data_IF_047357568363
#
_entry.id   IF_047357568363
#
_cell.length_a   1.000
_cell.length_b   1.000
_cell.length_c   1.000
_cell.angle_alpha   90.00
_cell.angle_beta   90.00
_cell.angle_gamma   90.00
#
_symmetry.space_group_name_H-M   'P 1'
#
loop_
_entity.id
_entity.type
_entity.pdbx_description
1 polymer ?
#
# COMPACT_ATOMS: atom_id res chain seq x y z
N UNK A 1 -3.42 34.30 6.91
CA UNK A 1 -2.12 34.51 5.39
C UNK A 1 -2.73 32.59 6.06
N UNK A 2 -2.66 31.75 5.23
CA UNK A 2 -3.12 30.07 5.37
C UNK A 2 -2.00 29.36 5.43
N UNK A 3 -1.76 28.81 6.97
CA UNK A 3 -0.51 28.43 7.31
C UNK A 3 0.19 26.94 6.37
N UNK A 4 1.58 27.41 5.69
CA UNK A 4 2.25 26.88 4.70
C UNK A 4 2.66 25.40 5.24
N UNK A 5 1.85 25.25 6.82
CA UNK A 5 2.35 23.44 7.85
C UNK A 5 0.94 22.42 6.89
N UNK A 6 0.54 23.19 6.56
CA UNK A 6 -0.97 21.80 6.06
C UNK A 6 -0.47 21.75 4.62
N UNK A 7 0.53 21.87 3.69
CA UNK A 7 0.71 21.27 2.26
C UNK A 7 1.85 19.94 2.73
N UNK A 8 1.79 19.21 2.09
CA UNK A 8 2.37 18.01 1.59
C UNK A 8 2.92 17.47 0.26
N UNK A 9 4.02 17.14 0.32
CA UNK A 9 4.23 16.36 -1.21
C UNK A 9 4.14 14.96 -0.47
N UNK A 10 3.13 14.25 -1.74
CA UNK A 10 3.60 13.14 -1.54
C UNK A 10 4.19 12.18 -2.78
N UNK A 11 5.29 11.67 -2.72
CA UNK A 11 6.04 10.87 -3.61
C UNK A 11 5.35 8.96 -3.65
N UNK A 12 5.62 8.38 -4.85
CA UNK A 12 4.84 6.83 -5.02
C UNK A 12 6.02 6.63 -6.55
N UNK A 13 6.99 6.17 -5.72
CA UNK A 13 7.85 5.16 -6.59
C UNK A 13 7.08 4.17 -7.18
N UNK A 14 6.25 4.14 -8.01
CA UNK A 14 5.69 3.26 -8.82
C UNK A 14 6.90 2.39 -10.09
N UNK A 15 6.07 1.13 -10.06
CA UNK A 15 7.20 0.27 -11.14
C UNK A 15 6.97 0.93 -12.67
N UNK A 16 5.75 1.11 -12.76
CA UNK A 16 5.27 2.43 -13.95
C UNK A 16 5.04 3.17 -14.19
N UNK A 17 5.02 3.82 -12.93
CA UNK A 17 4.92 5.28 -13.44
C UNK A 17 5.10 6.11 -11.79
N UNK A 18 6.05 6.93 -11.90
CA UNK A 18 6.27 8.04 -10.78
C UNK A 18 5.51 8.98 -10.31
N UNK A 19 4.80 9.08 -9.60
CA UNK A 19 3.72 10.46 -8.94
C UNK A 19 4.10 11.11 -7.66
N UNK A 20 3.67 12.59 -7.80
CA UNK A 20 3.90 13.94 -6.89
C UNK A 20 3.11 14.48 -7.10
N UNK A 21 2.65 14.29 -5.89
CA UNK A 21 1.07 15.40 -5.76
C UNK A 21 1.64 16.01 -4.97
N UNK A 22 1.23 16.84 -4.56
CA UNK A 22 0.95 18.37 -3.66
C UNK A 22 -0.37 18.68 -3.08
N UNK A 23 -0.35 18.44 -2.40
CA UNK A 23 -2.02 18.22 -1.45
C UNK A 23 -1.59 19.08 0.31
N UNK A 24 -3.11 19.44 0.03
CA UNK A 24 -3.65 19.61 1.86
C UNK A 24 -4.88 19.01 2.29
N UNK A 25 -4.97 19.11 3.24
CA UNK A 25 -6.21 19.04 4.11
C UNK A 25 -6.78 19.57 4.31
N UNK A 26 -8.44 19.97 3.98
CA UNK A 26 -9.17 20.66 4.53
C UNK A 26 -9.97 20.30 5.52
N UNK A 27 -10.63 21.53 6.52
CA UNK A 27 -11.14 21.60 7.85
C UNK A 27 -12.21 19.91 7.72
N UNK A 28 -12.55 19.76 6.93
CA UNK A 28 -13.87 18.33 6.68
C UNK A 28 -13.14 17.39 6.06
N UNK A 29 -11.67 17.18 6.31
CA UNK A 29 -10.97 16.32 5.92
C UNK A 29 -11.09 15.51 4.64
N UNK A 30 -11.37 16.83 3.50
CA UNK A 30 -11.16 16.17 2.22
C UNK A 30 -9.68 16.82 1.71
N UNK A 31 -9.12 15.81 1.02
CA UNK A 31 -8.13 15.86 0.69
C UNK A 31 -7.97 16.79 -0.82
N UNK A 32 -7.56 17.73 -0.86
CA UNK A 32 -7.19 18.26 -1.91
C UNK A 32 -5.83 18.53 -2.70
N UNK A 33 -6.04 18.10 -3.94
CA UNK A 33 -4.89 18.57 -4.57
C UNK A 33 -4.60 19.83 -5.10
N UNK A 34 -3.46 20.23 -4.72
CA UNK A 34 -2.87 21.52 -5.62
C UNK A 34 -2.18 21.30 -6.62
N UNK A 35 -1.43 20.13 -6.89
CA UNK A 35 -0.55 19.80 -7.29
C UNK A 35 -0.53 18.29 -8.50
N UNK A 36 -0.17 17.84 -9.53
CA UNK A 36 0.69 16.74 -9.49
C UNK A 36 1.22 16.65 -10.58
N UNK A 37 2.18 15.95 -10.73
CA UNK A 37 3.12 15.40 -11.71
C UNK A 37 3.55 13.66 -11.71
N UNK A 38 3.06 13.55 -12.99
CA UNK A 38 3.42 12.14 -13.49
C UNK A 38 4.47 11.39 -14.15
N UNK A 39 5.16 10.76 -13.92
CA UNK A 39 6.27 10.64 -15.33
C UNK A 39 6.35 9.18 -15.46
N UNK A 40 6.80 8.63 -16.85
CA UNK A 40 6.59 7.41 -17.21
C UNK A 40 8.12 6.56 -16.19
N UNK A 41 7.83 5.41 -15.23
CA UNK A 41 8.89 4.77 -14.92
C UNK A 41 9.99 3.61 -16.26
N UNK A 42 11.11 4.40 -16.21
CA UNK A 42 11.65 3.84 -17.55
C UNK A 42 12.66 2.93 -16.87
N UNK A 43 12.85 3.33 -15.39
CA UNK A 43 13.99 2.13 -14.56
C UNK A 43 14.04 1.88 -13.40
N UNK A 44 12.39 1.26 -13.24
CA UNK A 44 12.26 0.72 -12.06
C UNK A 44 11.68 -0.84 -12.07
N UNK A 45 12.08 -1.43 -11.80
CA UNK A 45 12.02 -3.11 -11.04
C UNK A 45 11.26 -3.30 -9.95
N UNK A 46 10.21 -3.88 -10.11
CA UNK A 46 9.72 -4.78 -8.40
C UNK A 46 9.66 -3.39 -7.55
N UNK A 47 10.00 -2.17 -7.92
CA UNK A 47 10.18 -0.94 -6.54
C UNK A 47 11.29 -0.59 -6.31
N UNK A 48 12.21 -0.97 -7.40
CA UNK A 48 13.95 -0.73 -7.12
C UNK A 48 14.08 -0.19 -8.20
N UNK A 49 15.32 0.57 -8.27
CA UNK A 49 15.79 1.17 -9.36
C UNK A 49 16.90 0.48 -10.02
N UNK A 50 16.78 -0.06 -11.42
CA UNK A 50 17.61 -0.66 -12.52
C UNK A 50 18.99 0.46 -12.84
N UNK A 51 18.02 1.48 -13.25
CA UNK A 51 19.67 2.38 -13.41
C UNK A 51 18.92 4.06 -12.74
N UNK A 52 19.60 3.97 -11.00
CA UNK A 52 19.22 5.08 -10.35
C UNK A 52 19.45 6.82 -11.14
N UNK A 53 19.98 7.35 -12.18
CA UNK A 53 20.40 8.46 -12.62
C UNK A 53 19.10 8.94 -13.41
N UNK A 54 18.36 7.33 -14.18
CA UNK A 54 17.21 8.13 -14.94
C UNK A 54 16.02 8.14 -13.90
N UNK A 55 15.95 6.97 -12.99
CA UNK A 55 14.91 7.17 -12.00
C UNK A 55 14.99 8.79 -11.75
N UNK A 56 16.17 8.97 -11.18
CA UNK A 56 16.28 10.44 -10.16
C UNK A 56 15.69 11.61 -10.76
N UNK A 57 16.01 11.47 -12.12
CA UNK A 57 15.70 12.76 -13.27
C UNK A 57 14.05 12.28 -13.34
N UNK A 58 13.65 11.48 -13.45
CA UNK A 58 12.10 11.19 -13.32
C UNK A 58 11.60 11.59 -12.06
N UNK A 59 11.87 11.15 -11.07
CA UNK A 59 11.72 11.76 -9.86
C UNK A 59 11.67 13.67 -9.81
N UNK A 60 12.75 14.22 -10.30
CA UNK A 60 12.94 15.36 -9.89
C UNK A 60 11.77 15.96 -10.68
N UNK A 61 11.72 15.62 -12.22
CA UNK A 61 10.40 15.71 -13.29
C UNK A 61 8.83 16.04 -12.90
N UNK A 62 8.90 14.58 -12.13
CA UNK A 62 7.30 14.86 -11.07
C UNK A 62 7.64 15.79 -10.23
N UNK A 63 8.03 15.85 -9.64
CA UNK A 63 7.94 17.17 -8.42
C UNK A 63 7.96 18.35 -8.98
N UNK A 64 8.87 18.37 -9.74
CA UNK A 64 8.88 20.41 -10.39
C UNK A 64 7.51 20.61 -11.08
N UNK A 65 6.84 19.02 -11.92
CA UNK A 65 5.57 19.27 -12.52
C UNK A 65 4.64 19.47 -11.00
N UNK A 66 4.70 18.59 -10.46
CA UNK A 66 3.15 19.02 -9.02
C UNK A 66 4.00 20.15 -8.43
N UNK A 67 4.49 20.87 -8.29
CA UNK A 67 4.98 21.85 -7.73
C UNK A 67 4.47 23.24 -8.79
N UNK A 68 5.21 23.27 -10.10
CA UNK A 68 4.41 24.02 -11.07
C UNK A 68 2.84 24.28 -11.30
N UNK A 69 2.39 22.97 -11.40
CA UNK A 69 0.92 22.70 -11.42
C UNK A 69 -0.05 22.69 -9.88
N UNK A 70 1.00 23.05 -8.82
CA UNK A 70 0.31 23.79 -7.61
C UNK A 70 0.45 25.44 -7.40
N UNK A 71 1.39 26.00 -8.45
CA UNK A 71 1.74 27.20 -8.30
C UNK A 71 2.33 27.85 -6.94
N UNK A 72 3.00 26.89 -6.59
CA UNK A 72 3.49 27.59 -4.98
C UNK A 72 4.73 28.31 -5.38
N UNK A 73 5.45 28.81 -4.72
CA UNK A 73 6.33 30.00 -4.62
C UNK A 73 7.32 29.17 -4.19
N UNK A 74 7.16 28.32 -2.70
CA UNK A 74 8.00 27.93 -2.15
C UNK A 74 7.57 26.05 -2.27
N UNK A 75 8.39 25.45 -1.80
CA UNK A 75 8.55 24.12 -2.07
C UNK A 75 7.81 23.82 -0.54
N UNK A 76 6.98 22.19 -0.76
CA UNK A 76 6.06 22.15 0.24
C UNK A 76 6.92 21.61 1.47
N UNK A 77 6.45 21.58 3.01
CA UNK A 77 7.39 21.34 4.09
C UNK A 77 7.24 20.43 4.62
N UNK A 78 6.68 19.58 4.20
CA UNK A 78 6.47 18.38 4.73
C UNK A 78 6.19 16.93 3.48
N UNK A 79 7.41 15.66 3.60
CA UNK A 79 7.61 15.10 2.23
C UNK A 79 7.32 13.38 2.50
N UNK A 80 6.42 12.84 2.39
CA UNK A 80 6.17 11.69 2.42
C UNK A 80 6.62 10.48 1.52
N UNK A 81 6.59 9.52 1.99
CA UNK A 81 6.99 8.19 0.76
C UNK A 81 6.52 7.24 0.83
N UNK A 82 5.47 6.76 0.12
CA UNK A 82 4.87 5.68 -0.32
C UNK A 82 6.16 4.24 -0.37
N UNK A 83 6.39 3.69 0.66
CA UNK A 83 7.52 2.43 0.25
C UNK A 83 6.28 0.60 0.06
N UNK A 84 7.33 0.49 -1.53
CA UNK A 84 6.49 -0.72 -2.39
C UNK A 84 8.16 -1.10 -2.80
N UNK A 85 8.29 -2.75 -2.53
CA UNK A 85 8.91 -3.40 -3.81
C UNK A 85 9.38 -4.56 -2.75
N UNK A 86 10.12 -5.36 -3.70
CA UNK A 86 10.73 -6.94 -3.43
C UNK A 86 12.01 -6.48 -1.69
N UNK A 87 11.79 -5.57 -1.60
CA UNK A 87 13.58 -4.95 -0.28
C UNK A 87 12.55 -4.78 0.87
N UNK A 88 11.36 -5.21 1.27
CA UNK A 88 10.36 -4.84 2.07
C UNK A 88 9.83 -6.24 2.33
N UNK A 89 9.48 -7.21 3.45
CA UNK A 89 8.90 -7.91 4.07
C UNK A 89 7.77 -7.74 5.16
N UNK A 90 6.83 -7.82 5.28
CA UNK A 90 6.04 -8.35 6.52
C UNK A 90 6.23 -9.67 7.04
N UNK A 91 6.39 -9.45 8.19
CA UNK A 91 7.16 -10.11 9.42
C UNK A 91 5.54 -10.07 10.82
N UNK A 92 5.44 -11.51 10.97
CA UNK A 92 4.70 -11.07 12.61
C UNK A 92 5.71 -11.35 14.01
N UNK A 93 5.34 -10.66 14.66
CA UNK A 93 5.71 -11.26 15.89
C UNK A 93 4.57 -11.24 16.97
N UNK A 94 4.69 -12.47 18.01
CA UNK A 94 3.94 -12.26 19.31
C UNK A 94 4.50 -12.25 20.83
N UNK A 95 3.74 -11.40 21.50
CA UNK A 95 4.30 -11.34 22.81
C UNK A 95 3.33 -11.29 23.97
N UNK A 96 3.05 -12.33 24.69
CA UNK A 96 2.02 -12.77 26.07
C UNK A 96 3.05 -11.55 27.07
N UNK A 97 1.54 -11.18 27.90
CA UNK A 97 1.55 -10.66 29.22
C UNK A 97 0.63 -11.26 29.97
N UNK A 98 1.26 -11.56 31.48
CA UNK A 98 0.34 -11.95 32.29
C UNK A 98 -0.51 -10.81 32.67
N UNK A 99 -1.92 -11.55 33.15
CA UNK A 99 -2.69 -10.27 33.50
C UNK A 99 -3.05 -10.67 35.23
N UNK A 100 -2.78 -9.90 36.21
CA UNK A 100 -2.62 -10.44 37.22
C UNK A 100 -4.26 -10.72 37.46
N UNK A 101 -4.37 -11.87 38.71
CA UNK A 101 -5.55 -12.06 38.77
C UNK A 101 -6.76 -12.08 38.46
N UNK A 102 -6.99 -12.67 37.14
CA UNK A 102 -7.55 -12.65 35.88
C UNK A 102 -8.98 -11.30 35.79
N UNK A 103 -8.09 -10.14 36.33
CA UNK A 103 -8.68 -9.10 36.17
C UNK A 103 -9.10 -8.72 34.88
N UNK A 104 -10.07 -8.09 34.54
CA UNK A 104 -11.01 -6.95 33.24
C UNK A 104 -9.18 -6.91 32.40
N UNK A 105 -9.01 -6.68 31.31
CA UNK A 105 -7.68 -6.38 30.53
C UNK A 105 -8.35 -5.27 30.32
N UNK A 106 -7.19 -4.15 30.43
CA UNK A 106 -7.29 -2.68 30.06
C UNK A 106 -6.31 -2.16 29.06
N UNK A 107 -6.84 -0.77 28.47
CA UNK A 107 -5.85 -0.29 27.48
C UNK A 107 -4.74 -0.35 28.15
N UNK A 108 -4.35 -0.13 29.23
CA UNK A 108 -2.80 -0.05 29.57
C UNK A 108 -2.25 -1.51 29.64
N UNK A 109 -3.10 -2.88 29.84
CA UNK A 109 -2.42 -4.07 29.60
C UNK A 109 -2.07 -3.99 27.80
N UNK A 110 -2.77 -3.62 27.05
CA UNK A 110 -2.90 -3.99 25.47
C UNK A 110 -1.45 -3.03 25.17
N UNK A 111 -1.36 -1.52 25.72
CA UNK A 111 -0.67 -0.67 25.63
C UNK A 111 0.92 -1.61 26.00
N UNK A 112 0.96 -2.21 27.31
CA UNK A 112 1.98 -3.03 27.44
C UNK A 112 2.67 -4.01 27.09
N UNK A 113 1.45 -5.12 26.14
CA UNK A 113 2.05 -6.39 25.67
C UNK A 113 2.70 -5.70 24.32
N UNK A 114 1.98 -4.43 23.63
CA UNK A 114 2.43 -3.96 22.29
C UNK A 114 3.83 -3.22 22.39
N UNK A 115 4.15 -2.29 23.56
CA UNK A 115 5.27 -1.80 24.06
C UNK A 115 6.39 -3.24 23.84
N UNK A 116 6.12 -3.87 24.81
CA UNK A 116 7.02 -5.60 24.81
C UNK A 116 7.18 -5.99 23.02
N UNK A 117 6.69 -5.72 22.45
CA UNK A 117 6.67 -6.19 21.14
C UNK A 117 7.83 -4.97 20.52
N UNK A 118 8.73 -4.04 20.59
CA UNK A 118 9.45 -3.21 20.47
C UNK A 118 10.85 -3.72 20.88
N UNK A 119 10.91 -3.98 22.59
CA UNK A 119 11.63 -4.82 22.84
C UNK A 119 12.39 -6.01 22.36
N UNK A 120 11.63 -6.65 21.59
CA UNK A 120 12.18 -8.03 20.66
C UNK A 120 12.47 -7.45 19.12
N UNK A 121 11.97 -6.34 18.51
CA UNK A 121 12.45 -5.73 17.03
C UNK A 121 13.53 -5.17 17.15
N UNK A 122 14.04 -4.50 18.56
CA UNK A 122 14.95 -3.57 19.20
C UNK A 122 15.84 -4.06 20.73
N UNK A 123 16.26 -5.15 20.36
CA UNK A 123 16.94 -6.01 21.50
C UNK A 123 18.09 -4.83 21.77
N UNK A 124 18.52 -5.07 23.06
CA UNK A 124 19.59 -4.16 23.94
C UNK A 124 20.64 -5.25 23.51
N UNK A 125 21.93 -4.64 23.38
CA UNK A 125 23.00 -5.40 23.11
C UNK A 125 23.71 -6.34 23.25
N UNK A 126 23.95 -7.07 22.90
CA UNK A 126 24.06 -8.44 22.98
C UNK A 126 22.87 -9.35 23.35
N UNK A 127 21.78 -9.26 22.92
CA UNK A 127 20.54 -9.80 22.89
C UNK A 127 20.30 -10.47 21.21
N UNK A 128 19.50 -11.58 21.10
CA UNK A 128 19.45 -12.17 20.05
C UNK A 128 18.34 -11.10 19.35
N UNK A 129 18.33 -10.52 18.05
CA UNK A 129 17.14 -9.97 17.45
C UNK A 129 16.16 -10.94 16.76
N UNK A 130 15.02 -11.08 16.09
CA UNK A 130 14.02 -11.38 15.49
C UNK A 130 13.99 -11.00 14.51
N UNK A 131 15.25 -9.43 13.77
CA UNK A 131 14.99 -9.36 12.74
C UNK A 131 16.01 -10.14 11.67
N UNK A 132 15.60 -10.67 10.93
CA UNK A 132 16.32 -10.95 9.99
C UNK A 132 18.37 -10.04 9.82
N UNK A 133 18.82 -11.09 10.08
CA UNK A 133 20.04 -10.36 9.30
C UNK A 133 20.27 -10.05 8.03
N UNK A 134 21.08 -8.12 7.97
CA UNK A 134 20.66 -7.71 6.87
C UNK A 134 19.39 -6.93 6.51
N UNK A 135 18.17 -7.04 7.12
CA UNK A 135 17.39 -6.24 7.64
C UNK A 135 17.02 -5.25 8.71
N UNK A 136 16.53 -4.44 8.69
CA UNK A 136 16.30 -3.45 9.82
C UNK A 136 14.38 -2.96 9.88
N UNK A 137 13.66 -3.78 10.74
CA UNK A 137 12.42 -2.99 11.07
C UNK A 137 11.73 -1.44 11.09
N UNK A 138 10.86 -1.56 10.01
CA UNK A 138 10.14 0.17 10.04
C UNK A 138 9.67 0.29 11.34
N UNK A 139 9.62 1.47 11.64
CA UNK A 139 9.52 1.85 13.21
C UNK A 139 8.09 1.41 12.76
N UNK A 140 7.26 1.81 11.69
CA UNK A 140 5.87 1.77 11.50
C UNK A 140 5.48 -0.10 12.19
N UNK A 141 4.71 0.07 12.63
CA UNK A 141 4.51 -1.68 13.54
C UNK A 141 2.77 -1.40 13.69
N UNK A 142 1.92 -2.27 13.39
CA UNK A 142 0.81 -2.44 13.66
C UNK A 142 -0.19 -3.44 14.46
N UNK A 143 -0.55 -3.49 15.23
CA UNK A 143 -1.50 -4.94 15.49
C UNK A 143 -2.04 -5.69 14.64
N UNK A 144 -1.86 -6.78 15.09
CA UNK A 144 -2.72 -7.74 14.33
C UNK A 144 -4.07 -8.61 15.08
N UNK A 145 -3.94 -8.56 15.92
CA UNK A 145 -4.67 -9.25 16.93
C UNK A 145 -4.52 -9.61 18.31
N UNK A 146 -5.52 -9.90 19.04
CA UNK A 146 -4.58 -10.21 20.60
C UNK A 146 -5.33 -11.55 20.74
N UNK A 147 -4.48 -12.85 21.37
CA UNK A 147 -5.69 -13.87 21.71
C UNK A 147 -5.31 -13.94 23.34
N UNK A 148 -6.72 -14.63 24.01
CA UNK A 148 -6.77 -14.66 25.69
C UNK A 148 -6.05 -16.22 25.76
N UNK A 149 -6.04 -16.79 27.20
CA UNK A 149 -5.77 -17.37 27.63
C UNK A 149 -6.55 -18.89 26.99
N UNK A 150 -7.98 -18.48 26.88
CA UNK A 150 -8.38 -20.17 26.18
C UNK A 150 -8.19 -19.70 24.51
N UNK A 151 -7.77 -19.50 24.04
CA UNK A 151 -7.24 -19.59 22.80
C UNK A 151 -8.00 -18.48 22.09
N UNK A 152 -9.02 -17.40 21.95
CA UNK A 152 -10.10 -16.88 21.53
C UNK A 152 -9.39 -15.64 21.25
N UNK A 153 -9.37 -15.28 19.59
CA UNK A 153 -8.78 -13.73 19.08
C UNK A 153 -9.79 -12.91 18.95
N UNK A 154 -9.44 -11.48 19.25
CA UNK A 154 -10.23 -10.57 19.42
C UNK A 154 -9.13 -9.55 18.53
N UNK A 155 -9.93 -8.26 18.44
CA UNK A 155 -8.95 -6.95 17.52
C UNK A 155 -9.24 -5.93 18.76
N UNK A 156 -10.01 -6.08 19.86
CA UNK A 156 -10.20 -5.30 21.29
C UNK A 156 -10.33 -6.51 22.18
N UNK A 157 -9.48 -6.82 23.08
CA UNK A 157 -9.75 -7.61 24.13
C UNK A 157 -10.42 -6.24 25.33
N UNK A 158 -10.42 -4.98 25.82
CA UNK A 158 -10.70 -4.55 26.74
C UNK A 158 -12.14 -5.09 27.45
N UNK A 159 -11.86 -5.20 28.83
CA UNK A 159 -13.18 -5.47 29.49
C UNK A 159 -13.05 -6.94 29.58
N UNK A 160 -12.41 -7.70 28.85
CA UNK A 160 -12.69 -9.50 28.70
C UNK A 160 -11.68 -9.65 30.25
N UNK A 161 -11.79 -10.65 30.58
CA UNK A 161 -11.09 -12.05 31.74
C UNK A 161 -9.98 -12.58 31.08
N UNK A 162 -8.97 -12.92 30.96
CA UNK A 162 -8.32 -13.84 31.19
C UNK A 162 -6.80 -13.76 32.31
N UNK A 163 -6.17 -14.76 32.09
CA UNK A 163 -4.63 -15.03 32.46
C UNK A 163 -3.81 -14.55 31.94
N UNK A 164 -3.60 -14.59 30.41
CA UNK A 164 -3.16 -13.99 29.53
C UNK A 164 -3.42 -13.21 28.80
N UNK A 165 -2.45 -12.50 28.33
CA UNK A 165 -2.70 -11.20 27.10
C UNK A 165 -1.88 -11.62 26.35
N UNK A 166 -1.98 -12.17 24.63
CA UNK A 166 -1.03 -12.25 23.42
C UNK A 166 -1.11 -11.02 22.43
N UNK A 167 -0.48 -10.49 22.38
CA UNK A 167 -0.56 -9.04 21.32
C UNK A 167 0.65 -9.65 20.07
N UNK A 168 -0.29 -9.68 18.79
CA UNK A 168 0.23 -10.11 17.44
C UNK A 168 0.13 -8.97 16.75
N UNK A 169 1.34 -8.84 15.97
CA UNK A 169 1.62 -7.62 15.80
C UNK A 169 2.30 -8.22 14.39
N UNK A 170 2.35 -6.97 13.31
CA UNK A 170 2.90 -7.15 11.67
C UNK A 170 3.82 -5.78 11.98
N UNK A 171 5.24 -6.77 11.31
CA UNK A 171 6.67 -5.09 11.10
C UNK A 171 6.85 -5.17 9.71
N UNK A 172 7.41 -4.46 9.25
CA UNK A 172 7.97 -4.08 7.87
C UNK A 172 9.41 -4.51 8.10
N UNK A 173 9.84 -5.43 7.90
CA UNK A 173 11.81 -5.54 7.52
C UNK A 173 12.00 -5.32 6.27
N UNK A 174 13.11 -4.37 6.64
CA UNK A 174 13.74 -3.65 5.43
C UNK A 174 15.24 -4.35 4.96
N UNK A 175 15.12 -4.63 3.52
CA UNK A 175 16.87 -4.52 3.01
C UNK A 175 17.98 -3.94 3.21
N UNK A 176 18.78 -3.29 4.21
CA UNK A 176 19.26 -2.35 4.73
C UNK A 176 20.17 -1.95 3.23
N UNK A 177 20.55 -2.51 2.44
CA UNK A 177 21.18 -2.13 1.11
C UNK A 177 20.24 -1.24 0.25
N UNK A 178 19.22 -2.81 0.03
CA UNK A 178 18.26 -2.05 -1.47
C UNK A 178 17.76 -0.81 -0.72
N UNK A 179 17.26 -1.00 0.53
CA UNK A 179 16.63 0.81 0.81
C UNK A 179 17.38 2.06 0.89
N UNK A 180 18.86 1.53 1.84
CA UNK A 180 19.65 2.87 1.25
C UNK A 180 20.18 3.31 -0.37
N UNK A 181 20.26 2.58 -1.15
CA UNK A 181 19.99 2.79 -2.53
C UNK A 181 18.61 4.23 -2.66
N UNK A 182 17.73 3.45 -2.69
CA UNK A 182 16.56 4.35 -2.58
C UNK A 182 16.63 5.78 -1.85
N UNK A 183 16.82 6.05 -0.60
CA UNK A 183 16.87 6.94 -0.12
C UNK A 183 18.03 7.52 -0.52
N UNK A 184 18.79 7.56 -1.18
CA UNK A 184 20.32 7.96 -1.74
C UNK A 184 19.20 8.42 -2.80
N UNK A 185 19.16 8.19 -3.35
CA UNK A 185 18.24 8.36 -4.82
C UNK A 185 17.48 9.21 -4.41
N UNK A 186 16.56 9.59 -3.83
CA UNK A 186 15.40 10.40 -3.32
C UNK A 186 16.13 11.27 -2.58
N UNK A 187 17.43 11.53 -1.83
CA UNK A 187 17.83 12.66 -1.54
C UNK A 187 18.62 13.69 -2.60
N UNK A 188 19.02 12.66 -3.40
CA UNK A 188 19.72 13.35 -4.48
C UNK A 188 18.66 14.43 -5.64
N UNK A 189 17.26 13.74 -6.00
CA UNK A 189 16.06 14.19 -6.53
C UNK A 189 15.37 15.36 -5.57
N UNK A 190 15.88 15.33 -4.54
CA UNK A 190 14.63 16.38 -3.69
C UNK A 190 16.26 17.27 -2.80
N UNK A 191 17.41 17.26 -3.44
CA UNK A 191 18.08 18.03 -3.67
C UNK A 191 18.34 18.23 -1.91
N UNK A 192 18.81 17.62 -0.85
CA UNK A 192 18.44 17.15 -0.01
C UNK A 192 17.72 16.96 1.34
N UNK A 193 16.42 17.50 0.88
CA UNK A 193 15.39 17.80 1.62
C UNK A 193 15.42 16.30 2.22
N UNK A 194 15.16 16.75 3.16
CA UNK A 194 14.25 15.32 4.15
C UNK A 194 12.99 14.67 4.15
N UNK A 195 12.87 13.33 4.15
CA UNK A 195 11.66 13.19 3.88
C UNK A 195 10.92 12.61 5.17
N UNK A 196 9.72 13.00 5.63
CA UNK A 196 9.30 13.31 6.74
C UNK A 196 8.63 12.10 7.22
N UNK A 197 8.11 11.38 6.77
CA UNK A 197 6.70 10.22 6.41
C UNK A 197 7.45 9.29 5.63
N UNK A 198 7.19 8.41 5.47
CA UNK A 198 7.35 6.58 5.35
C UNK A 198 6.49 5.95 5.61
N UNK A 199 5.40 5.46 4.49
CA UNK A 199 4.21 4.66 4.87
C UNK A 199 4.64 3.41 3.92
N UNK A 200 4.30 2.06 4.29
CA UNK A 200 4.21 0.83 3.44
C UNK A 200 3.03 1.33 2.35
N UNK A 201 2.77 0.68 1.51
CA UNK A 201 1.85 1.06 0.28
C UNK A 201 0.19 -0.29 1.08
N UNK A 202 0.76 -0.95 1.46
CA UNK A 202 -0.52 -1.87 2.35
C UNK A 202 -1.63 -0.90 3.10
N UNK A 203 -0.31 -0.12 3.98
CA UNK A 203 -1.18 1.02 5.37
C UNK A 203 -1.89 1.72 4.34
N UNK A 204 -0.90 2.21 3.53
CA UNK A 204 -1.58 3.51 2.35
C UNK A 204 -2.97 3.25 1.62
N UNK A 205 -3.34 2.18 1.24
CA UNK A 205 -4.01 2.21 0.70
C UNK A 205 -5.61 1.76 1.14
N UNK A 206 -5.25 1.00 2.54
CA UNK A 206 -6.43 1.22 4.05
C UNK A 206 -6.64 2.45 3.90
N UNK A 207 -6.04 3.39 4.59
CA UNK A 207 -6.25 5.12 4.65
C UNK A 207 -6.51 5.40 3.21
N UNK A 208 -6.67 5.13 2.48
CA UNK A 208 -7.39 5.68 0.87
C UNK A 208 -8.97 5.19 0.58
N UNK A 209 -9.10 3.70 0.81
CA UNK A 209 -10.26 3.13 0.32
C UNK A 209 -10.96 2.64 1.66
N UNK A 210 -10.50 2.49 2.88
CA UNK A 210 -11.43 2.25 3.78
C UNK A 210 -11.64 3.73 5.33
N UNK A 211 -12.68 4.10 5.34
CA UNK A 211 -12.99 5.05 6.53
C UNK A 211 -12.35 3.76 7.60
N UNK A 212 -12.34 5.06 8.63
CA UNK A 212 -10.97 4.36 10.29
C UNK A 212 -12.76 3.19 10.54
N UNK A 213 -12.54 2.03 10.91
CA UNK A 213 -12.98 1.04 11.69
C UNK A 213 -13.23 1.15 12.87
N UNK A 214 -14.61 1.83 13.80
CA UNK A 214 -14.57 1.47 15.38
C UNK A 214 -14.71 0.26 15.56
N UNK A 215 -14.49 -0.23 16.75
CA UNK A 215 -14.54 -1.43 17.09
C UNK A 215 -15.93 -2.04 17.57
N UNK A 216 -17.12 -1.18 17.67
CA UNK A 216 -18.54 -1.21 17.39
C UNK A 216 -18.59 -2.08 16.06
N UNK A 217 -18.26 -1.86 15.01
CA UNK A 217 -18.15 -2.28 14.00
C UNK A 217 -17.44 -3.72 13.74
N UNK A 218 -18.48 -4.64 14.42
CA UNK A 218 -18.26 -5.91 14.67
C UNK A 218 -17.94 -7.03 13.12
N UNK A 219 -17.46 -6.71 12.32
CA UNK A 219 -16.96 -7.64 10.71
C UNK A 219 -17.78 -7.59 9.90
N UNK A 220 -18.38 -7.92 8.97
CA UNK A 220 -16.94 -8.54 7.78
C UNK A 220 -15.85 -7.29 8.12
N UNK A 221 -14.56 -7.81 7.93
CA UNK A 221 -12.74 -6.75 7.37
C UNK A 221 -13.06 -6.74 5.46
N UNK A 222 -12.76 -5.60 5.34
CA UNK A 222 -12.70 -5.29 3.92
C UNK A 222 -11.19 -5.89 3.39
N UNK A 223 -11.09 -7.00 2.31
CA UNK A 223 -10.12 -6.65 1.67
C UNK A 223 -9.63 -5.75 0.77
N UNK A 224 -8.75 -4.89 0.59
CA UNK A 224 -8.03 -4.06 -0.40
C UNK A 224 -6.90 -4.96 -0.99
N UNK A 225 -7.23 -4.85 -2.78
CA UNK A 225 -6.20 -5.14 -3.51
C UNK A 225 -5.83 -4.02 -3.76
N UNK A 226 -4.29 -3.94 -4.07
CA UNK A 226 -3.52 -2.57 -4.98
C UNK A 226 -3.05 -3.71 -6.01
N UNK A 227 -3.02 -3.71 -7.44
CA UNK A 227 -2.32 -4.47 -8.14
C UNK A 227 -1.91 -3.77 -9.15
N UNK A 228 -0.63 -2.99 -8.31
CA UNK A 228 0.52 -2.47 -9.61
C UNK A 228 1.48 -3.17 -10.70
N UNK A 229 1.99 -2.32 -10.98
CA UNK A 229 3.23 -3.07 -12.10
C UNK A 229 3.85 -4.33 -11.94
N UNK A 230 4.81 -3.73 -10.61
CA UNK A 230 5.77 -4.97 -10.15
C UNK A 230 5.47 -5.36 -9.10
N UNK A 231 4.19 -5.27 -8.10
CA UNK A 231 4.08 -6.04 -7.34
C UNK A 231 2.38 -5.88 -7.25
N UNK A 232 1.71 -6.35 -6.07
CA UNK A 232 0.59 -6.44 -5.85
C UNK A 232 0.46 -6.37 -3.88
N UNK A 233 -0.52 -5.22 -3.64
CA UNK A 233 -0.24 -4.98 -2.39
C UNK A 233 -1.38 -5.34 -1.71
N UNK A 234 -1.51 -6.23 -0.46
CA UNK A 234 -2.59 -6.79 0.18
C UNK A 234 -3.12 -6.20 1.53
N UNK A 235 -4.22 -5.34 1.74
CA UNK A 235 -4.83 -5.00 3.10
C UNK A 235 -6.09 -5.10 3.45
N UNK A 236 -5.97 -5.25 5.14
CA UNK A 236 -6.89 -5.94 5.73
C UNK A 236 -7.02 -5.28 6.61
N UNK A 237 -7.59 -4.00 7.06
CA UNK A 237 -7.58 -3.51 8.58
C UNK A 237 -9.05 -3.72 9.15
N UNK A 238 -8.20 -3.88 10.38
CA UNK A 238 -9.58 -4.08 11.71
C UNK A 238 -9.37 -2.93 12.28
N UNK A 239 -10.43 -2.71 13.44
CA UNK A 239 -10.67 -1.86 14.79
C UNK A 239 -9.23 -2.13 15.30
N UNK A 240 -7.84 -1.11 14.61
CA UNK A 240 -7.05 -1.01 16.09
C UNK A 240 -6.02 -1.47 15.28
N UNK A 241 -5.78 -2.27 14.51
CA UNK A 241 -4.61 -3.00 13.39
C UNK A 241 -5.15 -3.01 11.71
N UNK A 242 -4.39 -4.03 12.16
CA UNK A 242 -4.32 -4.82 10.25
C UNK A 242 -4.19 -6.52 10.26
N UNK A 243 -5.54 -7.11 10.04
CA UNK A 243 -4.86 -8.89 10.09
C UNK A 243 -4.07 -8.97 9.15
N UNK A 244 -4.03 -8.31 8.20
CA UNK A 244 -3.44 -8.81 7.02
C UNK A 244 -2.46 -7.42 6.22
N UNK A 245 -0.98 -7.05 6.44
CA UNK A 245 -0.77 -6.12 5.08
C UNK A 245 0.75 -6.35 5.20
N UNK A 246 0.35 -6.99 3.32
CA UNK A 246 1.49 -7.67 2.84
C UNK A 246 1.68 -7.12 1.32
N UNK A 247 2.84 -7.54 0.83
CA UNK A 247 3.12 -7.81 -0.56
C UNK A 247 3.52 -9.18 -1.44
N UNK A 248 3.02 -8.92 -2.68
CA UNK A 248 3.49 -9.91 -3.64
C UNK A 248 4.18 -9.47 -4.56
N UNK A 249 5.18 -10.27 -5.04
CA UNK A 249 6.37 -9.58 -5.89
C UNK A 249 5.31 -10.09 -7.15
N UNK A 250 4.55 -10.22 -7.46
CA UNK A 250 3.75 -10.33 -8.64
C UNK A 250 2.95 -9.67 -9.26
N UNK A 251 2.75 -8.43 -10.30
CA UNK A 251 1.98 -7.33 -10.25
C UNK A 251 1.93 -7.38 -12.36
N UNK A 252 1.29 -6.59 -12.92
CA UNK A 252 1.44 -6.62 -14.08
C UNK A 252 2.31 -6.61 -15.32
N UNK A 253 3.44 -6.16 -14.79
CA UNK A 253 4.72 -6.18 -15.64
C UNK A 253 5.09 -7.70 -15.84
N UNK A 254 4.18 -9.14 -14.95
CA UNK A 254 4.51 -10.04 -15.20
C UNK A 254 3.74 -10.24 -16.36
N UNK A 255 2.40 -10.14 -16.23
CA UNK A 255 1.27 -10.06 -17.67
C UNK A 255 1.80 -9.63 -19.17
N UNK A 256 2.79 -8.25 -18.91
CA UNK A 256 3.18 -8.05 -19.77
C UNK A 256 4.66 -8.77 -20.36
N UNK A 257 5.21 -9.58 -19.68
CA UNK A 257 6.37 -10.16 -19.96
C UNK A 257 5.58 -11.12 -20.67
N UNK A 258 4.65 -11.85 -19.99
CA UNK A 258 3.85 -13.33 -20.80
C UNK A 258 3.34 -13.29 -21.90
N UNK A 259 2.33 -11.81 -22.38
CA UNK A 259 2.75 -11.00 -23.50
C UNK A 259 3.54 -10.71 -24.59
N UNK A 260 4.90 -10.44 -23.88
CA UNK A 260 5.83 -10.16 -24.82
C UNK A 260 6.98 -11.68 -25.25
N UNK A 261 6.71 -12.80 -24.34
CA UNK A 261 7.07 -14.04 -24.52
C UNK A 261 6.24 -14.75 -25.01
N UNK A 262 4.88 -14.77 -25.09
CA UNK A 262 3.63 -15.66 -25.97
C UNK A 262 4.07 -15.11 -27.46
N UNK A 263 4.00 -13.84 -27.33
CA UNK A 263 3.40 -13.45 -29.11
C UNK A 263 5.18 -12.91 -29.85
N UNK A 264 6.16 -13.20 -28.98
CA UNK A 264 7.74 -12.97 -29.82
C UNK A 264 7.61 -11.32 -29.98
N UNK A 265 6.82 -9.83 -29.11
CA UNK A 265 7.25 -8.75 -29.23
C UNK A 265 8.62 -8.25 -29.20
N UNK A 266 9.39 -8.98 -28.39
CA UNK A 266 10.70 -8.52 -27.80
C UNK A 266 10.75 -7.02 -27.45
N UNK A 267 9.77 -6.65 -27.09
CA UNK A 267 9.89 -5.13 -26.35
C UNK A 267 8.65 -4.92 -25.39
N UNK A 268 9.40 -4.77 -24.13
CA UNK A 268 8.32 -5.31 -22.93
C UNK A 268 7.99 -3.55 -22.37
N UNK A 269 8.26 -2.70 -23.51
CA UNK A 269 7.48 -1.48 -23.41
C UNK A 269 6.28 -1.81 -24.01
N UNK A 270 5.95 -1.74 -25.27
CA UNK A 270 5.52 -2.38 -26.45
C UNK A 270 4.01 -3.53 -25.55
N UNK A 271 4.58 -4.12 -24.67
CA UNK A 271 3.47 -5.16 -24.02
C UNK A 271 2.60 -4.55 -22.85
N UNK A 272 3.43 -3.58 -22.04
CA UNK A 272 2.95 -2.40 -21.24
C UNK A 272 2.00 -1.59 -21.52
N UNK A 273 2.31 -1.17 -22.61
CA UNK A 273 1.03 -0.65 -23.51
C UNK A 273 -0.19 -1.13 -24.02
N UNK A 274 0.26 -2.37 -24.83
CA UNK A 274 -0.83 -3.69 -24.77
C UNK A 274 -1.80 -3.70 -23.82
N UNK A 275 -1.33 -3.85 -22.43
CA UNK A 275 -2.06 -3.78 -21.03
C UNK A 275 -3.04 -2.47 -20.67
N UNK A 276 -2.34 -1.43 -20.93
CA UNK A 276 -3.03 -0.13 -21.05
C UNK A 276 -3.69 0.07 -21.98
N UNK A 277 -3.78 -0.71 -22.42
CA UNK A 277 -4.97 -0.12 -24.00
C UNK A 277 -5.91 -0.88 -24.48
N UNK A 278 -5.82 -2.52 -23.28
CA UNK A 278 -6.81 -3.44 -23.62
C UNK A 278 -7.95 -3.35 -23.77
N UNK A 279 -8.92 -2.07 -23.38
CA UNK A 279 -9.96 -1.40 -23.30
C UNK A 279 -10.25 -1.14 -24.84
N UNK A 280 -8.78 -0.59 -25.43
CA UNK A 280 -9.56 -0.08 -26.85
C UNK A 280 -9.42 -1.41 -27.46
N UNK A 281 -8.86 -2.65 -27.17
CA UNK A 281 -8.42 -3.42 -28.38
C UNK A 281 -9.73 -4.49 -27.61
N UNK A 282 -10.50 -3.88 -26.97
CA UNK A 282 -11.60 -5.07 -26.36
C UNK A 282 -11.54 -5.83 -25.91
N UNK A 283 -10.26 -6.10 -25.44
CA UNK A 283 -9.57 -7.77 -24.42
C UNK A 283 -9.92 -7.36 -23.34
N UNK A 284 -10.45 -8.74 -23.21
CA UNK A 284 -10.92 -9.15 -21.46
C UNK A 284 -9.92 -9.66 -20.38
N UNK A 285 -10.22 -9.98 -18.97
CA UNK A 285 -9.37 -10.85 -17.95
C UNK A 285 -10.05 -12.20 -18.17
N UNK A 286 -11.26 -12.42 -18.89
CA UNK A 286 -12.02 -13.32 -19.26
C UNK A 286 -12.37 -13.04 -20.51
N UNK A 287 -11.14 -14.61 -20.79
CA UNK A 287 -11.11 -15.16 -22.57
C UNK A 287 -12.52 -15.30 -22.98
N UNK A 288 -13.26 -15.39 -24.32
CA UNK A 288 -14.28 -15.57 -25.50
C UNK A 288 -13.48 -16.75 -25.63
N UNK A 289 -14.40 -18.20 -25.57
CA UNK A 289 -13.65 -19.65 -25.44
C UNK A 289 -14.72 -20.21 -26.83
N UNK A 290 -15.57 -19.48 -27.19
CA UNK A 290 -16.43 -19.74 -28.44
C UNK A 290 -15.92 -19.38 -29.68
N UNK A 291 -14.42 -19.09 -30.12
CA UNK A 291 -13.86 -19.14 -31.22
C UNK A 291 -13.89 -17.23 -32.05
N UNK A 292 -13.80 -16.49 -30.98
CA UNK A 292 -13.85 -15.22 -31.55
C UNK A 292 -12.45 -15.04 -32.71
N UNK A 293 -12.73 -15.00 -33.78
CA UNK A 293 -11.76 -14.77 -34.90
C UNK A 293 -11.25 -13.41 -34.83
N UNK A 294 -11.60 -12.52 -34.06
CA UNK A 294 -11.28 -11.09 -34.11
C UNK A 294 -9.39 -11.08 -33.95
N UNK A 295 -8.78 -9.98 -35.19
CA UNK A 295 -7.32 -10.13 -34.81
C UNK A 295 -6.89 -8.45 -34.64
N UNK A 296 -6.03 -8.06 -33.57
CA UNK A 296 -5.87 -7.01 -33.17
C UNK A 296 -4.31 -6.56 -33.99
N UNK A 297 -4.33 -5.07 -34.35
CA UNK A 297 -3.47 -4.93 -35.29
C UNK A 297 -2.44 -3.73 -33.95
N UNK A 298 -1.39 -4.79 -33.68
CA UNK A 298 -0.28 -3.87 -32.68
C UNK A 298 0.58 -2.77 -33.57
N UNK A 299 0.64 -1.81 -33.33
CA UNK A 299 1.83 -0.83 -33.35
C UNK A 299 2.99 -0.56 -32.73
N UNK A 300 4.37 -0.80 -33.66
CA UNK A 300 5.41 -0.60 -32.62
C UNK A 300 5.70 0.78 -33.13
N UNK A 301 7.03 1.31 -32.06
CA UNK A 301 7.90 2.55 -32.06
C UNK A 301 8.39 2.69 -33.19
N UNK A 302 8.65 1.86 -34.13
CA UNK A 302 9.02 1.79 -35.95
C UNK A 302 8.56 2.16 -36.68
N UNK A 303 6.87 2.26 -36.42
CA UNK A 303 6.18 2.10 -37.28
C UNK A 303 5.93 0.66 -37.94
N UNK A 304 6.54 -0.44 -37.75
CA UNK A 304 5.58 -1.39 -37.72
C UNK A 304 4.65 -2.05 -37.26
N UNK A 305 3.98 -3.07 -37.45
CA UNK A 305 2.92 -3.72 -36.90
C UNK A 305 2.95 -5.22 -37.19
N UNK A 306 2.04 -5.73 -35.93
CA UNK A 306 1.84 -7.29 -35.69
C UNK A 306 0.43 -7.30 -35.30
N UNK A 307 -0.37 -8.61 -36.17
CA UNK A 307 -1.42 -9.31 -35.80
C UNK A 307 -1.58 -10.08 -34.94
N UNK A 308 -2.31 -10.12 -34.23
CA UNK A 308 -2.79 -10.91 -32.85
C UNK A 308 -4.02 -11.66 -32.47
N UNK A 309 -3.86 -12.52 -32.60
CA UNK A 309 -6.01 -12.67 -31.91
C UNK A 309 -5.88 -12.68 -30.88
N UNK A 310 -7.02 -11.97 -30.58
CA UNK A 310 -7.58 -11.68 -29.47
C UNK A 310 -7.77 -12.34 -28.36
N UNK A 311 -8.49 -13.81 -28.74
CA UNK A 311 -8.20 -14.56 -27.99
C UNK A 311 -7.45 -15.38 -27.50
N UNK A 312 -6.30 -15.40 -27.75
CA UNK A 312 -4.69 -16.15 -27.67
C UNK A 312 -4.60 -15.24 -26.52
N UNK A 313 -4.76 -14.09 -26.76
CA UNK A 313 -3.99 -12.83 -25.83
C UNK A 313 -5.02 -12.81 -24.79
N UNK A 314 -6.33 -12.42 -24.71
CA UNK A 314 -7.22 -12.86 -23.67
C UNK A 314 -6.86 -14.01 -22.47
N UNK A 315 -6.34 -15.39 -23.60
CA UNK A 315 -6.32 -16.49 -22.70
C UNK A 315 -5.27 -16.44 -21.76
N UNK A 316 -3.91 -15.52 -22.00
CA UNK A 316 -2.66 -14.92 -21.66
C UNK A 316 -3.00 -14.43 -20.70
N UNK A 317 -4.07 -13.33 -20.71
CA UNK A 317 -4.25 -12.57 -19.31
C UNK A 317 -4.67 -13.08 -18.61
N UNK A 318 -5.99 -13.92 -18.61
CA UNK A 318 -6.75 -14.56 -18.18
C UNK A 318 -5.84 -15.95 -17.39
N UNK A 319 -4.70 -16.39 -18.02
CA UNK A 319 -4.06 -17.84 -17.10
C UNK A 319 -3.09 -16.98 -16.05
N UNK A 320 -2.88 -15.73 -16.20
CA UNK A 320 -1.66 -14.72 -15.31
C UNK A 320 -2.45 -14.53 -13.94
N UNK A 321 -4.05 -13.69 -14.36
CA UNK A 321 -4.50 -13.20 -13.35
C UNK A 321 -4.87 -14.62 -12.76
N UNK A 322 -5.52 -15.35 -12.79
CA UNK A 322 -6.43 -16.63 -12.24
C UNK A 322 -5.07 -16.79 -11.48
N UNK A 323 -3.46 -17.05 -11.49
CA UNK A 323 -2.16 -17.47 -11.10
C UNK A 323 -2.29 -16.48 -9.80
N UNK A 324 -2.42 -14.98 -10.20
CA UNK A 324 -2.33 -14.02 -8.88
C UNK A 324 -3.46 -14.45 -8.19
N UNK A 325 -4.73 -14.09 -8.54
CA UNK A 325 -5.77 -14.71 -7.56
C UNK A 325 -6.01 -15.43 -6.77
N UNK A 326 -5.98 -16.82 -7.48
CA UNK A 326 -5.29 -18.43 -6.43
C UNK A 326 -4.12 -17.53 -5.31
N UNK A 327 -3.31 -17.32 -5.67
CA UNK A 327 -2.27 -16.87 -4.86
C UNK A 327 -2.82 -15.54 -3.63
N UNK A 328 -3.40 -14.95 -4.13
CA UNK A 328 -4.19 -14.33 -3.24
C UNK A 328 -4.90 -15.06 -2.08
N UNK A 329 -6.00 -16.00 -2.57
CA UNK A 329 -6.58 -16.75 -1.78
C UNK A 329 -5.79 -17.90 -1.10
N UNK A 330 -4.29 -18.31 -1.26
CA UNK A 330 -3.87 -19.22 -0.77
C UNK A 330 -3.19 -17.83 0.56
N UNK A 331 -2.78 -17.05 0.36
CA UNK A 331 -2.69 -15.91 1.46
C UNK A 331 -3.73 -15.66 2.73
N UNK A 332 -4.90 -15.71 2.05
CA UNK A 332 -6.11 -15.55 2.97
C UNK A 332 -6.26 -16.66 3.77
N UNK A 333 -5.83 -17.74 3.33
CA UNK A 333 -6.00 -19.01 3.92
C UNK A 333 -5.14 -19.04 5.01
N UNK A 334 -3.80 -18.83 4.70
CA UNK A 334 -2.51 -18.61 5.44
C UNK A 334 -2.47 -18.20 6.45
N UNK A 335 -2.82 -16.62 6.24
CA UNK A 335 -3.66 -16.19 7.53
C UNK A 335 -5.08 -16.16 8.53
N UNK A 336 -5.28 -17.38 8.36
CA UNK A 336 -6.95 -17.64 8.74
C UNK A 336 -8.01 -16.36 8.38
N UNK A 337 -8.14 -15.61 7.09
CA UNK A 337 -8.84 -14.47 6.92
C UNK A 337 -10.42 -14.50 6.34
N UNK A 338 -10.04 -15.62 5.58
CA UNK A 338 -11.41 -16.23 4.93
C UNK A 338 -12.55 -15.94 6.02
N UNK A 339 -12.96 -16.37 7.42
CA UNK A 339 -13.74 -16.13 8.24
C UNK A 339 -13.99 -14.86 8.76
N UNK A 340 -12.97 -13.83 8.37
CA UNK A 340 -13.53 -12.41 8.65
C UNK A 340 -13.72 -11.57 7.96
N UNK A 341 -13.37 -11.99 6.19
CA UNK A 341 -13.27 -11.44 4.98
C UNK A 341 -15.00 -10.82 4.66
N UNK A 342 -15.52 -9.27 4.52
CA UNK A 342 -16.54 -8.84 3.99
C UNK A 342 -16.85 -9.63 2.70
N UNK A 343 -18.72 -9.61 2.55
CA UNK A 343 -18.64 -9.97 1.10
C UNK A 343 -18.37 -9.04 -0.27
N UNK A 344 -17.82 -7.81 0.17
CA UNK A 344 -17.07 -7.22 -1.26
C UNK A 344 -15.45 -7.15 -0.95
N UNK A 345 -14.81 -7.01 -2.04
CA UNK A 345 -13.37 -6.60 -2.23
C UNK A 345 -13.21 -5.71 -2.95
N UNK A 346 -12.12 -4.47 -2.56
CA UNK A 346 -11.78 -3.30 -3.27
C UNK A 346 -10.66 -3.58 -4.34
N UNK A 347 -10.34 -3.64 -5.38
CA UNK A 347 -9.11 -3.31 -6.09
C UNK A 347 -8.85 -2.08 -6.51
N UNK A 348 -7.59 -1.91 -6.82
CA UNK A 348 -7.06 -0.65 -6.76
C UNK A 348 -5.85 -1.13 -7.86
N UNK A 349 -5.34 0.52 -8.30
CA UNK A 349 -4.19 0.39 -8.82
C UNK A 349 -4.37 0.22 -10.53
N UNK A 350 -3.76 0.44 -11.49
CA UNK A 350 -3.54 0.61 -12.55
C UNK A 350 -4.38 -0.73 -13.58
N UNK A 351 -3.32 -2.15 -12.41
CA UNK A 351 -4.37 -3.26 -12.89
C UNK A 351 -5.75 -3.69 -13.26
N UNK A 352 -6.44 -2.65 -11.71
CA UNK A 352 -7.38 -2.97 -11.75
C UNK A 352 -8.62 -2.10 -12.79
N UNK A 353 -8.20 -1.55 -13.66
CA UNK A 353 -8.38 -0.86 -15.11
C UNK A 353 -8.51 -1.97 -16.28
N UNK A 354 -8.19 -3.40 -15.66
CA UNK A 354 -8.15 -4.37 -17.10
C UNK A 354 -9.91 -4.78 -17.38
N UNK A 355 -10.55 -4.30 -18.11
CA UNK A 355 -11.50 -4.84 -18.53
C UNK A 355 -11.69 -6.93 -17.83
N UNK A 356 -13.09 -6.56 -17.21
CA UNK A 356 -13.74 -7.85 -16.71
C UNK A 356 -12.88 -8.38 -15.31
N UNK A 357 -12.03 -8.05 -14.80
CA UNK A 357 -10.99 -8.12 -14.14
C UNK A 357 -11.99 -8.38 -12.84
N UNK A 358 -12.40 -7.83 -12.14
CA UNK A 358 -13.71 -7.85 -11.18
C UNK A 358 -14.69 -9.00 -11.17
N UNK A 359 -14.74 -9.22 -12.34
CA UNK A 359 -15.19 -10.50 -12.56
C UNK A 359 -14.67 -11.91 -12.51
N UNK A 360 -13.46 -12.02 -12.84
CA UNK A 360 -12.29 -13.02 -12.78
C UNK A 360 -12.18 -12.94 -11.15
N UNK A 361 -11.80 -12.15 -10.96
CA UNK A 361 -11.16 -12.29 -9.43
C UNK A 361 -12.80 -12.48 -8.06
N UNK A 362 -14.17 -11.93 -8.82
CA UNK A 362 -15.21 -12.75 -7.95
C UNK A 362 -15.33 -13.84 -8.12
N UNK A 363 -15.23 -14.67 -9.34
CA UNK A 363 -15.10 -15.98 -9.62
C UNK A 363 -14.09 -16.94 -8.65
N UNK A 364 -12.71 -16.35 -8.61
CA UNK A 364 -11.80 -17.27 -7.81
C UNK A 364 -11.86 -17.24 -6.48
N UNK A 365 -12.34 -15.65 -5.57
CA UNK A 365 -11.88 -15.53 -3.87
C UNK A 365 -13.70 -15.50 -3.87
N UNK A 366 -14.61 -16.09 -4.37
CA UNK A 366 -15.96 -15.96 -4.28
C UNK A 366 -16.45 -15.08 -3.48
N UNK A 367 -16.52 -13.99 -3.86
CA UNK A 367 -16.93 -12.45 -3.41
C UNK A 367 -16.95 -11.65 -4.51
N UNK A 368 -17.53 -10.54 -4.15
CA UNK A 368 -18.35 -9.68 -4.94
C UNK A 368 -16.84 -8.23 -5.12
N UNK A 369 -16.49 -7.94 -6.04
CA UNK A 369 -15.12 -7.42 -6.60
C UNK A 369 -15.40 -5.86 -7.42
N UNK A 370 -15.42 -5.10 -6.70
CA UNK A 370 -15.51 -3.52 -7.31
C UNK A 370 -13.84 -2.63 -7.27
N UNK A 371 -13.94 -2.03 -8.10
CA UNK A 371 -12.93 -1.19 -8.61
C UNK A 371 -13.13 0.45 -6.99
N UNK A 372 -12.07 -0.12 -6.18
CA UNK A 372 -12.48 1.39 -5.02
C UNK A 372 -11.99 2.64 -5.49
N UNK A 373 -12.16 3.64 -5.32
CA UNK A 373 -12.19 4.65 -5.13
C UNK A 373 -11.77 5.95 -3.75
N UNK A 374 -10.89 6.41 -3.77
CA UNK A 374 -10.15 7.02 -2.31
C UNK A 374 -11.20 8.30 -2.03
N UNK A 375 -11.79 7.67 -1.10
CA UNK A 375 -13.04 8.69 -0.53
C UNK A 375 -12.07 9.69 0.25
N UNK A 376 -13.55 11.24 0.04
CA UNK A 376 -12.97 12.04 0.53
C UNK A 376 -12.14 13.00 -0.22
N UNK A 377 -11.74 12.80 -1.54
CA UNK A 377 -10.37 13.76 -2.57
C UNK A 377 -11.38 14.42 -3.35
N UNK A 378 -10.80 15.74 -3.43
CA UNK A 378 -10.99 17.03 -4.59
C UNK A 378 -9.40 17.03 -5.07
N UNK A 379 -9.88 15.85 -6.53
CA UNK A 379 -8.76 15.88 -7.67
C UNK A 379 -8.99 16.39 -8.91
N UNK A 380 -10.44 17.18 -9.02
CA UNK A 380 -11.66 17.89 -10.14
C UNK A 380 -10.20 18.47 -10.90
N UNK A 381 -9.95 19.42 -10.72
CA UNK A 381 -8.81 20.14 -10.84
C UNK A 381 -7.79 19.74 -12.13
N UNK A 382 -7.60 18.05 -11.82
CA UNK A 382 -7.05 17.60 -13.02
C UNK A 382 -7.32 16.43 -13.79
N UNK A 383 -8.66 15.96 -12.89
CA UNK A 383 -9.02 14.85 -13.49
C UNK A 383 -10.60 14.66 -13.61
N UNK A 384 -11.51 14.42 -14.39
CA UNK A 384 -13.00 14.14 -14.43
C UNK A 384 -12.94 12.99 -13.46
N UNK A 385 -12.37 12.45 -13.42
CA UNK A 385 -12.27 10.70 -12.57
C UNK A 385 -11.09 10.45 -12.07
N UNK A 386 -10.82 10.26 -10.47
CA UNK A 386 -9.58 10.29 -10.48
C UNK A 386 -9.27 8.56 -10.62
N UNK A 387 -8.02 8.59 -11.44
CA UNK A 387 -7.51 7.49 -11.80
C UNK A 387 -7.09 6.20 -10.33
N UNK A 388 -7.61 4.94 -10.74
CA UNK A 388 -7.08 3.99 -9.10
C UNK A 388 -5.89 3.84 -9.05
N UNK A 389 -4.81 4.06 -10.08
CA UNK A 389 -3.19 4.33 -9.78
C UNK A 389 -2.82 5.41 -8.76
N UNK A 390 -4.14 6.24 -8.18
CA UNK A 390 -3.57 7.58 -7.48
C UNK A 390 -4.24 7.75 -5.85
N UNK A 391 -4.66 5.73 -5.62
CA UNK A 391 -4.91 5.17 -4.64
C UNK A 391 -4.22 5.17 -3.44
N UNK A 392 -2.67 4.86 -3.98
CA UNK A 392 -1.44 4.66 -3.01
C UNK A 392 -1.14 6.44 -2.40
N UNK A 393 -1.28 7.28 -3.27
CA UNK A 393 -0.36 8.49 -2.97
C UNK A 393 -1.33 9.49 -2.26
N UNK A 394 -3.16 9.37 -2.55
CA UNK A 394 -3.72 9.51 -1.80
C UNK A 394 -3.70 9.04 -0.08
N UNK A 395 -3.70 8.01 0.05
CA UNK A 395 -3.61 7.25 0.73
C UNK A 395 -2.37 7.17 2.06
N UNK A 396 -0.99 7.86 1.27
CA UNK A 396 -0.03 8.05 1.83
C UNK A 396 0.29 9.68 2.67
N UNK A 397 -0.87 10.30 1.99
CA UNK A 397 -1.10 11.81 2.25
C UNK A 397 -1.84 11.83 3.02
N UNK A 398 -2.88 11.19 3.48
CA UNK A 398 -3.69 10.54 4.99
C UNK A 398 -2.94 10.62 5.41
N UNK A 399 -2.46 9.47 5.87
CA UNK A 399 -2.02 8.69 7.04
C UNK A 399 -0.41 9.42 7.17
N UNK A 400 0.30 10.44 6.85
CA UNK A 400 1.35 10.99 6.74
C UNK A 400 0.62 12.24 7.51
N UNK A 401 -0.10 13.05 7.21
CA UNK A 401 -0.94 14.29 7.85
C UNK A 401 -1.42 13.50 9.49
N UNK A 402 -2.01 12.35 9.38
CA UNK A 402 -2.69 11.67 10.47
C UNK A 402 -1.46 11.66 11.87
N UNK A 403 -0.61 11.22 10.88
CA UNK A 403 0.96 10.71 12.00
C UNK A 403 1.40 12.36 12.66
N UNK A 404 1.40 13.67 11.67
CA UNK A 404 1.35 14.65 12.05
C UNK A 404 0.57 14.94 13.45
N UNK A 405 -0.46 15.38 13.25
CA UNK A 405 -1.80 15.77 14.09
C UNK A 405 -1.50 14.81 15.18
N UNK A 406 -0.96 13.83 15.30
CA UNK A 406 -0.63 12.93 16.59
C UNK A 406 0.60 13.32 17.10
N UNK A 407 1.85 13.64 16.42
CA UNK A 407 2.98 14.31 16.80
C UNK A 407 2.96 15.78 17.64
N UNK A 408 1.84 17.08 16.81
CA UNK A 408 1.18 17.95 17.12
C UNK A 408 0.82 17.72 18.81
N UNK A 409 -0.36 16.85 18.84
CA UNK A 409 -0.85 16.52 19.99
C UNK A 409 -0.01 16.08 21.30
N UNK A 410 1.18 15.40 20.84
CA UNK A 410 2.36 14.83 21.63
C UNK A 410 3.01 15.93 22.28
N UNK A 411 3.25 16.84 21.24
CA UNK A 411 4.13 18.13 21.75
C UNK A 411 3.42 19.31 22.56
N UNK A 412 2.06 19.33 22.53
CA UNK A 412 1.26 20.44 23.56
C UNK A 412 1.06 19.94 24.78
N UNK A 413 0.71 18.41 25.05
CA UNK A 413 0.02 18.11 25.92
C UNK A 413 1.30 17.02 27.06
N UNK A 414 2.37 17.02 26.84
CA UNK A 414 3.60 15.80 27.47
C UNK A 414 4.03 16.39 28.14
N UNK A 415 3.77 15.34 29.54
CA UNK A 415 4.52 15.48 30.24
C UNK A 415 5.51 14.22 30.64
N UNK A 416 6.77 14.65 31.35
CA UNK A 416 8.05 13.79 31.01
C UNK A 416 7.75 11.89 30.80
N UNK A 417 6.89 11.37 32.03
CA UNK A 417 6.50 10.74 32.19
C UNK A 417 5.56 10.06 31.03
N UNK A 418 4.79 10.84 30.24
CA UNK A 418 3.80 10.49 28.92
C UNK A 418 4.57 9.82 27.83
N UNK A 419 6.54 10.22 28.14
CA UNK A 419 6.91 10.30 26.72
C UNK A 419 7.38 8.80 26.56
N UNK A 420 7.52 7.92 27.41
CA UNK A 420 7.74 6.44 27.23
C UNK A 420 6.67 5.10 26.83
N UNK A 421 5.24 5.96 27.07
CA UNK A 421 4.66 4.98 27.17
C UNK A 421 3.38 5.13 26.05
N UNK A 422 3.56 6.77 25.40
CA UNK A 422 2.52 6.57 24.21
C UNK A 422 3.31 6.38 22.26
N UNK A 423 4.58 6.04 22.67
CA UNK A 423 5.29 5.55 21.52
C UNK A 423 4.09 4.69 20.38
N UNK A 424 3.69 3.76 21.05
CA UNK A 424 2.51 2.46 20.24
C UNK A 424 1.54 3.22 20.07
N UNK A 425 0.75 3.76 20.71
CA UNK A 425 -0.37 4.65 21.57
C UNK A 425 -0.60 5.60 20.01
N UNK A 426 0.71 6.33 19.66
CA UNK A 426 0.59 7.01 19.01
C UNK A 426 0.78 6.70 17.40
N UNK A 427 1.38 5.70 17.00
CA UNK A 427 2.07 4.79 15.63
C UNK A 427 0.07 4.15 15.81
N UNK A 428 0.01 3.46 16.46
CA UNK A 428 -1.47 2.89 16.59
C UNK A 428 -2.89 4.05 16.54
N UNK A 429 -2.82 5.18 16.95
CA UNK A 429 -4.04 6.03 16.97
C UNK A 429 -3.68 6.71 15.47
N UNK A 430 -1.91 7.10 14.69
CA UNK A 430 -2.14 7.90 13.48
C UNK A 430 -2.91 7.03 12.54
N UNK A 431 -2.81 5.18 12.60
CA UNK A 431 -3.26 4.70 11.52
C UNK A 431 -4.45 4.69 11.61
N UNK A 432 -5.35 4.56 12.52
CA UNK A 432 -6.60 3.76 13.16
C UNK A 432 -7.98 4.62 13.99
N UNK A 433 -7.26 6.05 14.58
CA UNK A 433 -8.87 6.80 15.78
C UNK A 433 -8.82 8.30 14.67
N UNK A 434 -9.64 8.16 14.18
CA UNK A 434 -10.19 9.39 13.48
C UNK A 434 -11.48 9.96 14.03
#
# INVERSE_FOLDING_TARGET
>A
MKNSRDIFLGIDLGTSTIKAVVARILPDNTLEFLGNGEMPSLSMLKGEPDQPGIVIEQIFRAIQEAIRTAALREFPNRIALALSGGYMETKSVSVSIDIPNSLPITEADCITAGRSVYGKLQPAPGQPSIVPPGKFPLSTVVTRNFRLADGRMLFSPIGQISSTLTCETLYFALDYERYNRIVAMLNTALDGRHIDYTVPVPLAISAALCPPLTVEDNLPLPLLIDLGAGVTSLSMPTPGGYLMAEQIGIGCDHLANDINLVFGINNIKTARNIIQELANYRCTAVAAHDGDARMLTIGFPDGNTMDLSANDMETVIEVRLKELFQIIGQRLEANQAYGWLDNEILLSGDGALIPRICELAGGILHRKVRVGSPYQVDATRFFDTLPPRYTTVCGLLRAALRMQMLKEEKEQHGTVLDRVGRGLRDVWQAIFEW
#
